data_IF_363034601683
#
_entry.id   IF_363034601683
#
_cell.length_a   1.000
_cell.length_b   1.000
_cell.length_c   1.000
_cell.angle_alpha   90.00
_cell.angle_beta   90.00
_cell.angle_gamma   90.00
#
_symmetry.space_group_name_H-M   'P 1'
#
loop_
_entity.id
_entity.type
_entity.pdbx_description
1 polymer ?
#
# COMPACT_ATOMS: atom_id res chain seq x y z
N UNK A 1 -83.00 28.42 54.83
CA UNK A 1 -82.82 27.07 55.03
C UNK A 1 -81.47 26.83 54.19
N UNK A 2 -80.22 26.74 54.36
CA UNK A 2 -78.76 26.53 52.97
C UNK A 2 -78.92 25.38 53.23
N UNK A 3 -78.91 25.36 51.71
CA UNK A 3 -78.64 23.39 51.06
C UNK A 3 -77.42 24.13 50.56
N UNK A 4 -76.08 23.10 50.92
CA UNK A 4 -74.49 22.90 50.13
C UNK A 4 -74.51 22.65 49.44
N UNK A 5 -73.55 23.47 48.18
CA UNK A 5 -73.61 23.45 46.47
C UNK A 5 -72.35 22.21 46.74
N UNK A 6 -72.16 21.01 46.23
CA UNK A 6 -71.22 20.11 46.00
C UNK A 6 -70.27 20.91 45.78
N UNK A 7 -68.86 20.49 46.25
CA UNK A 7 -67.29 20.89 46.23
C UNK A 7 -67.36 21.21 44.57
N UNK A 8 -66.25 21.92 44.83
CA UNK A 8 -65.94 22.03 43.26
C UNK A 8 -64.47 21.24 43.57
N UNK A 9 -64.65 19.91 42.67
CA UNK A 9 -63.66 19.08 42.83
C UNK A 9 -62.55 19.51 41.60
N UNK A 10 -61.79 20.26 42.17
CA UNK A 10 -60.86 20.50 40.72
C UNK A 10 -59.87 19.31 40.83
N UNK A 11 -60.09 18.22 39.81
CA UNK A 11 -59.56 16.84 39.82
C UNK A 11 -58.68 17.67 38.19
N UNK A 12 -58.20 18.39 38.38
CA UNK A 12 -57.38 18.80 37.30
C UNK A 12 -55.68 17.67 37.79
N UNK A 13 -56.39 16.42 37.22
CA UNK A 13 -55.29 15.72 36.92
C UNK A 13 -54.31 16.10 35.69
N UNK A 14 -53.11 17.41 36.07
CA UNK A 14 -52.41 17.43 35.04
C UNK A 14 -51.01 15.99 34.53
N UNK A 15 -51.83 15.62 34.00
CA UNK A 15 -51.20 14.29 33.51
C UNK A 15 -50.26 15.00 32.22
N UNK A 16 -48.83 15.09 32.55
CA UNK A 16 -47.78 15.73 32.28
C UNK A 16 -47.73 15.03 30.93
N UNK A 17 -48.20 15.50 29.80
CA UNK A 17 -47.78 14.70 28.17
C UNK A 17 -46.35 14.19 28.61
N UNK A 18 -45.91 12.92 28.58
CA UNK A 18 -44.69 12.08 29.14
C UNK A 18 -44.29 13.05 26.96
N UNK A 19 -43.54 14.04 26.95
CA UNK A 19 -42.82 14.29 25.90
C UNK A 19 -42.57 13.18 25.03
N UNK A 20 -42.88 12.60 24.70
CA UNK A 20 -42.84 11.41 23.31
C UNK A 20 -41.32 11.35 22.85
N UNK A 21 -40.13 10.87 23.45
CA UNK A 21 -38.65 11.18 23.02
C UNK A 21 -38.65 10.50 22.00
N UNK A 22 -39.00 11.45 20.83
CA UNK A 22 -38.33 11.24 19.17
C UNK A 22 -36.74 10.89 18.97
N UNK A 23 -36.21 10.67 20.06
CA UNK A 23 -34.41 10.53 20.18
C UNK A 23 -34.41 9.18 19.42
N UNK A 24 -35.14 8.19 19.86
CA UNK A 24 -35.21 6.90 19.35
C UNK A 24 -35.10 6.80 18.02
N UNK A 25 -36.17 6.80 17.44
CA UNK A 25 -36.25 7.16 16.23
C UNK A 25 -34.89 8.12 14.95
N UNK A 26 -34.57 9.05 15.82
CA UNK A 26 -33.44 10.20 15.77
C UNK A 26 -32.29 9.11 15.86
N UNK A 27 -31.70 8.26 16.97
CA UNK A 27 -30.48 8.00 16.91
C UNK A 27 -30.67 6.76 16.09
N UNK A 28 -31.89 5.89 15.57
CA UNK A 28 -31.58 4.95 14.76
C UNK A 28 -31.34 5.59 13.51
N UNK A 29 -31.86 6.58 13.26
CA UNK A 29 -32.23 6.93 11.83
C UNK A 29 -30.49 7.89 11.53
N UNK A 30 -29.89 8.35 12.62
CA UNK A 30 -28.65 8.64 12.71
C UNK A 30 -27.39 7.44 12.60
N UNK A 31 -27.57 6.50 13.49
CA UNK A 31 -26.89 5.25 13.40
C UNK A 31 -27.20 5.13 11.98
N UNK A 32 -27.79 4.68 11.12
CA UNK A 32 -28.45 4.44 9.66
C UNK A 32 -27.45 5.12 8.77
N UNK A 33 -27.88 6.64 9.20
CA UNK A 33 -26.89 7.60 8.17
C UNK A 33 -25.34 7.30 8.50
N UNK A 34 -25.06 7.22 9.60
CA UNK A 34 -23.34 6.90 9.90
C UNK A 34 -23.31 5.16 9.48
N UNK A 35 -23.59 4.44 9.14
CA UNK A 35 -23.46 3.09 8.64
C UNK A 35 -23.42 3.50 7.58
N UNK A 36 -24.39 3.81 6.61
CA UNK A 36 -24.24 4.31 5.62
C UNK A 36 -22.75 4.85 4.69
N UNK A 37 -22.09 5.51 5.28
CA UNK A 37 -20.86 6.23 5.28
C UNK A 37 -19.53 5.50 5.50
N UNK A 38 -19.84 4.91 6.70
CA UNK A 38 -18.79 4.24 7.47
C UNK A 38 -18.58 2.49 6.79
N UNK A 39 -19.58 1.96 6.49
CA UNK A 39 -19.47 0.83 5.96
C UNK A 39 -18.24 0.52 4.44
N UNK A 40 -19.17 1.50 3.66
CA UNK A 40 -18.26 1.62 2.29
C UNK A 40 -16.64 2.31 3.33
N UNK A 41 -16.31 2.83 3.65
CA UNK A 41 -14.87 3.13 4.03
C UNK A 41 -14.36 1.89 4.95
N UNK A 42 -15.08 1.22 5.55
CA UNK A 42 -14.39 -0.25 5.95
C UNK A 42 -13.77 -1.15 5.14
N UNK A 43 -14.96 -1.29 4.17
CA UNK A 43 -15.00 -2.11 3.29
C UNK A 43 -14.02 -1.87 1.97
N UNK A 44 -13.71 -0.71 1.95
CA UNK A 44 -12.50 -0.03 1.20
C UNK A 44 -11.16 -0.37 1.73
N UNK A 45 -11.14 -0.10 3.13
CA UNK A 45 -9.90 -0.59 3.75
C UNK A 45 -9.14 -1.88 3.62
N UNK A 46 -10.40 -2.74 3.70
CA UNK A 46 -10.43 -3.95 3.46
C UNK A 46 -9.61 -4.50 2.32
N UNK A 47 -10.28 -4.11 1.39
CA UNK A 47 -9.89 -4.26 -0.21
C UNK A 47 -8.19 -3.40 -0.44
N UNK A 48 -8.11 -2.47 0.08
CA UNK A 48 -6.60 -2.35 0.05
C UNK A 48 -5.98 -2.96 0.14
N UNK A 49 -5.81 -3.59 1.98
CA UNK A 49 -4.82 -4.47 2.39
C UNK A 49 -4.95 -5.58 1.68
N UNK A 50 -6.02 -6.09 1.23
CA UNK A 50 -6.23 -7.05 -0.16
C UNK A 50 -5.33 -7.00 -1.19
N UNK A 51 -5.55 -6.00 -1.73
CA UNK A 51 -4.65 -5.44 -2.92
C UNK A 51 -3.16 -5.38 -3.01
N UNK A 52 -2.89 -4.86 -1.66
CA UNK A 52 -1.22 -4.66 -0.81
C UNK A 52 -0.68 -5.56 -1.31
N UNK A 53 -1.43 -6.96 -0.20
CA UNK A 53 -0.89 -8.29 0.41
C UNK A 53 -0.92 -9.42 -1.40
N UNK A 54 -1.55 -9.32 -2.06
CA UNK A 54 -1.65 -9.87 -3.60
C UNK A 54 -0.58 -9.19 -4.37
N UNK A 55 -0.30 -7.99 -4.67
CA UNK A 55 0.69 -7.18 -5.08
C UNK A 55 2.29 -7.39 -4.63
N UNK A 56 2.00 -7.59 -3.69
CA UNK A 56 3.43 -7.75 -2.32
C UNK A 56 3.76 -9.66 -2.93
N UNK A 57 2.98 -10.33 -3.07
CA UNK A 57 3.23 -11.73 -2.81
C UNK A 57 3.59 -12.07 -4.50
N UNK A 58 3.01 -11.65 -6.08
CA UNK A 58 3.53 -11.38 -7.08
C UNK A 58 4.65 -10.60 -7.21
N UNK A 59 5.04 -9.49 -6.57
CA UNK A 59 6.15 -9.14 -6.73
C UNK A 59 6.97 -9.88 -5.86
N UNK A 60 7.00 -10.26 -4.85
CA UNK A 60 8.01 -11.04 -4.47
C UNK A 60 8.40 -12.71 -5.07
N UNK A 61 7.42 -13.40 -5.28
CA UNK A 61 7.45 -14.71 -6.61
C UNK A 61 8.13 -13.97 -7.90
N UNK A 62 7.69 -13.12 -8.28
CA UNK A 62 8.62 -12.39 -9.80
C UNK A 62 10.08 -11.82 -9.56
N UNK A 63 10.48 -11.41 -8.09
CA UNK A 63 11.96 -10.95 -7.90
C UNK A 63 13.03 -11.85 -7.22
N UNK A 64 12.20 -12.88 -6.86
CA UNK A 64 12.43 -13.44 -5.79
C UNK A 64 13.22 -13.31 -4.94
N UNK A 65 12.83 -12.18 -4.23
CA UNK A 65 12.82 -11.40 -2.58
C UNK A 65 13.13 -12.36 -1.97
N UNK A 66 14.06 -12.57 -0.98
CA UNK A 66 13.36 -13.15 0.41
C UNK A 66 12.92 -12.75 1.42
N UNK A 67 12.94 -11.34 1.06
CA UNK A 67 11.85 -10.77 1.98
C UNK A 67 10.62 -9.90 0.83
N UNK A 68 9.56 -9.59 1.61
CA UNK A 68 8.27 -9.86 1.12
C UNK A 68 8.27 -8.19 1.38
N UNK A 69 8.05 -7.45 0.12
CA UNK A 69 7.71 -6.24 -0.49
C UNK A 69 6.65 -5.39 0.46
N UNK A 70 7.12 -4.45 0.36
CA UNK A 70 5.72 -3.51 1.00
C UNK A 70 5.17 -2.50 -0.12
N UNK A 71 3.97 -2.54 -0.40
CA UNK A 71 3.14 -2.28 -1.60
C UNK A 71 2.07 -1.30 -0.87
N UNK A 72 1.87 0.04 -1.30
CA UNK A 72 1.18 0.95 -0.82
C UNK A 72 -0.03 1.54 -2.09
N UNK A 73 -1.02 1.34 -1.91
CA UNK A 73 -1.91 1.41 -3.10
C UNK A 73 -2.52 2.77 -2.73
N UNK A 74 -2.34 3.69 -3.20
CA UNK A 74 -3.05 5.23 -2.72
C UNK A 74 -3.94 5.71 -3.44
N UNK A 75 -4.88 6.26 -3.19
CA UNK A 75 -6.36 7.07 -3.32
C UNK A 75 -7.70 6.00 -2.85
N UNK A 76 -8.38 6.75 -2.46
CA UNK A 76 -9.86 6.31 -1.94
C UNK A 76 -10.64 6.61 -3.16
N UNK A 77 -11.63 5.87 -3.02
CA UNK A 77 -12.22 4.28 -2.69
C UNK A 77 -11.12 3.57 -3.24
N UNK A 78 -10.13 2.69 -3.03
CA UNK A 78 -9.36 1.43 -3.90
C UNK A 78 -10.53 0.79 -4.55
N UNK A 79 -11.46 0.23 -4.14
CA UNK A 79 -12.32 -0.73 -4.51
C UNK A 79 -12.81 -0.02 -6.06
N UNK A 80 -13.18 1.32 -6.23
CA UNK A 80 -13.76 1.70 -7.26
C UNK A 80 -12.58 2.02 -8.63
N UNK A 81 -11.50 2.49 -8.39
CA UNK A 81 -10.21 1.81 -8.46
C UNK A 81 -9.98 0.72 -9.81
N UNK A 82 -9.95 -0.21 -8.66
CA UNK A 82 -9.98 -1.46 -9.29
C UNK A 82 -10.80 -1.55 -9.97
N UNK A 83 -12.21 -1.09 -10.00
CA UNK A 83 -13.46 -1.70 -11.03
C UNK A 83 -13.46 -1.13 -12.07
N UNK A 84 -12.68 0.34 -12.08
CA UNK A 84 -12.29 1.32 -13.67
C UNK A 84 -11.27 0.79 -14.10
N UNK A 85 -10.27 -0.28 -13.77
CA UNK A 85 -9.09 -0.97 -13.95
C UNK A 85 -8.07 0.21 -14.23
N UNK A 86 -8.44 1.05 -13.04
CA UNK A 86 -7.16 2.84 -13.35
C UNK A 86 -6.95 2.42 -11.56
N UNK A 87 -5.62 2.39 -11.58
CA UNK A 87 -4.84 2.52 -10.17
C UNK A 87 -4.27 3.92 -9.81
N UNK A 88 -4.55 5.09 -9.37
CA UNK A 88 -4.06 5.84 -9.49
C UNK A 88 -2.68 5.96 -9.19
N UNK A 89 -1.91 5.70 -7.82
CA UNK A 89 -0.88 6.16 -7.59
C UNK A 89 -0.24 4.71 -6.56
N UNK A 90 1.00 3.87 -7.05
CA UNK A 90 0.71 2.43 -6.51
C UNK A 90 2.76 3.46 -6.11
N UNK A 91 3.09 2.50 -4.90
CA UNK A 91 4.36 2.44 -4.23
C UNK A 91 4.81 0.88 -3.78
N UNK A 92 5.80 0.52 -4.55
CA UNK A 92 6.37 -0.36 -4.11
C UNK A 92 8.00 -0.51 -3.31
N UNK A 93 8.11 -0.60 -2.52
CA UNK A 93 9.53 -0.60 -1.74
C UNK A 93 10.02 -2.39 -1.57
N UNK A 94 11.08 -2.36 -2.06
CA UNK A 94 11.20 -3.92 -2.10
C UNK A 94 13.07 -3.87 -1.03
N UNK A 95 13.15 -4.84 -0.43
CA UNK A 95 14.69 -5.00 -0.12
C UNK A 95 15.33 -6.17 -0.62
N UNK A 96 16.81 -6.04 -0.37
CA UNK A 96 17.59 -7.09 -0.46
C UNK A 96 17.23 -7.75 -1.94
N UNK A 97 17.03 -7.73 -3.22
CA UNK A 97 16.75 -7.76 -4.13
C UNK A 97 18.35 -8.73 -4.47
N UNK A 98 17.94 -9.83 -5.11
CA UNK A 98 19.90 -10.59 -5.49
C UNK A 98 19.73 -10.28 -6.53
N UNK A 99 21.53 -10.28 -7.13
CA UNK A 99 21.48 -10.21 -8.63
C UNK A 99 20.43 -11.23 -9.32
N UNK A 100 20.75 -10.96 -10.41
CA UNK A 100 19.65 -11.62 -12.02
C UNK A 100 21.22 -11.47 -13.11
N UNK A 101 21.72 -12.82 -13.63
CA UNK A 101 22.69 -12.36 -14.38
C UNK A 101 21.96 -12.03 -15.56
N UNK A 102 20.89 -12.21 -16.37
CA UNK A 102 19.98 -11.85 -17.09
C UNK A 102 19.55 -10.97 -17.50
N UNK A 103 19.01 -9.77 -16.00
CA UNK A 103 18.25 -8.54 -16.20
C UNK A 103 18.48 -7.36 -15.49
N UNK A 104 19.52 -8.23 -13.86
CA UNK A 104 20.13 -7.57 -12.94
C UNK A 104 21.38 -7.96 -12.51
N UNK A 105 22.72 -7.42 -13.32
CA UNK A 105 24.16 -7.82 -12.86
C UNK A 105 24.34 -7.68 -11.38
N UNK A 106 23.87 -6.89 -10.67
CA UNK A 106 24.14 -6.53 -9.70
C UNK A 106 22.94 -6.25 -8.63
N UNK A 107 23.33 -6.88 -7.15
CA UNK A 107 22.35 -7.18 -5.70
C UNK A 107 21.76 -5.58 -5.55
N UNK A 108 20.79 -5.48 -5.66
CA UNK A 108 19.92 -4.00 -5.06
C UNK A 108 19.79 -4.35 -3.21
N UNK A 109 19.99 -3.45 -2.62
CA UNK A 109 19.86 -3.37 -1.03
C UNK A 109 18.21 -2.78 -1.00
N UNK A 110 17.83 -1.99 -1.32
CA UNK A 110 16.23 -1.16 -1.56
C UNK A 110 16.17 -0.87 -3.35
N UNK A 111 15.01 -0.94 -3.18
CA UNK A 111 14.47 -0.18 -4.61
C UNK A 111 12.90 0.42 -3.84
N UNK A 112 12.87 1.81 -4.41
CA UNK A 112 11.57 2.28 -4.26
C UNK A 112 10.92 2.38 -5.75
N UNK A 113 10.00 2.15 -6.04
CA UNK A 113 9.29 2.09 -7.25
C UNK A 113 7.89 2.94 -7.14
N UNK A 114 7.28 4.25 -7.52
CA UNK A 114 6.52 5.06 -7.47
C UNK A 114 5.83 5.27 -8.94
N UNK A 115 4.41 4.17 -8.84
CA UNK A 115 3.93 4.25 -10.34
C UNK A 115 2.53 5.11 -10.46
N UNK A 116 2.60 6.08 -11.09
CA UNK A 116 1.29 7.46 -11.33
C UNK A 116 0.17 6.37 -12.46
N UNK A 117 -1.13 6.50 -12.40
CA UNK A 117 -2.03 6.50 -13.30
C UNK A 117 -2.11 5.09 -14.13
N UNK A 118 -1.53 3.81 -13.22
CA UNK A 118 -1.62 2.42 -13.71
C UNK A 118 -2.93 1.80 -14.24
N UNK A 119 -2.88 1.51 -15.61
CA UNK A 119 -4.54 1.48 -15.70
C UNK A 119 -3.91 -0.16 -16.62
N UNK A 120 -4.71 -1.08 -16.54
CA UNK A 120 -4.75 -2.50 -17.27
C UNK A 120 -5.13 -2.26 -17.96
N UNK A 121 -4.97 -3.13 -19.32
CA UNK A 121 -5.49 -3.56 -20.58
C UNK A 121 -6.85 -4.22 -20.59
N UNK A 122 -8.33 -4.26 -21.10
CA UNK A 122 -8.75 -5.01 -21.31
C UNK A 122 -8.97 -6.61 -21.51
N UNK A 123 -8.29 -6.95 -21.77
CA UNK A 123 -7.44 -8.48 -22.34
C UNK A 123 -7.04 -8.92 -20.76
N UNK A 124 -6.33 -7.65 -19.85
CA UNK A 124 -5.87 -8.23 -18.56
C UNK A 124 -4.36 -9.10 -18.79
N UNK A 125 -3.89 -8.44 -20.16
CA UNK A 125 -2.70 -9.04 -20.41
C UNK A 125 -1.85 -7.90 -19.89
N UNK A 126 -1.81 -7.00 -19.80
CA UNK A 126 -1.06 -5.86 -20.14
C UNK A 126 -1.57 -5.00 -18.90
N UNK A 127 0.01 -4.30 -18.22
CA UNK A 127 -0.53 -3.00 -16.99
C UNK A 127 0.38 -1.81 -17.70
N UNK A 128 -0.47 -0.49 -17.92
CA UNK A 128 0.68 0.47 -18.18
C UNK A 128 0.94 1.50 -17.30
N UNK A 129 1.42 2.48 -16.53
CA UNK A 129 1.05 3.59 -15.88
C UNK A 129 1.92 4.59 -16.86
N UNK A 130 1.15 6.03 -16.01
CA UNK A 130 1.57 7.29 -16.89
C UNK A 130 2.57 7.61 -16.54
N UNK A 131 3.16 7.45 -15.45
CA UNK A 131 4.76 7.94 -15.17
C UNK A 131 5.10 6.50 -14.12
N UNK A 132 6.55 6.25 -14.32
CA UNK A 132 7.04 5.70 -13.32
C UNK A 132 8.68 6.19 -12.86
N UNK A 133 8.68 6.32 -11.40
CA UNK A 133 9.73 6.55 -10.71
C UNK A 133 10.34 5.88 -9.76
N UNK A 134 11.47 5.01 -10.20
CA UNK A 134 12.63 4.31 -9.57
C UNK A 134 13.82 4.36 -9.51
N UNK A 135 14.20 4.24 -7.69
CA UNK A 135 14.78 4.56 -7.24
C UNK A 135 15.47 3.53 -6.52
N UNK A 136 16.85 3.19 -7.01
CA UNK A 136 17.54 1.56 -6.33
C UNK A 136 18.68 2.29 -5.74
N UNK A 137 18.91 2.04 -4.57
CA UNK A 137 20.19 1.82 -3.41
C UNK A 137 20.91 0.61 -3.41
N UNK A 138 22.20 0.85 -3.69
CA UNK A 138 23.48 -0.16 -3.81
C UNK A 138 24.11 -0.09 -2.76
N UNK A 139 24.67 -1.41 -2.18
CA UNK A 139 25.41 -0.93 -0.81
C UNK A 139 26.92 -0.45 -2.01
N UNK A 140 27.91 0.02 -1.16
CA UNK A 140 29.26 0.00 -1.60
C UNK A 140 30.11 -1.38 -1.69
N UNK A 141 29.88 -2.37 -1.00
CA UNK A 141 30.51 -3.49 -0.86
C UNK A 141 29.52 -4.42 -2.15
N UNK A 142 28.51 -4.54 -2.61
CA UNK A 142 28.17 -5.11 -3.63
C UNK A 142 28.64 -4.76 -5.21
N UNK A 143 28.74 -3.34 -5.21
CA UNK A 143 29.23 -2.45 -6.00
C UNK A 143 30.75 -3.28 -6.39
N UNK A 144 31.82 -3.14 -5.41
CA UNK A 144 32.90 -3.61 -5.05
C UNK A 144 33.36 -4.85 -5.53
N UNK A 145 32.54 -5.87 -4.99
CA UNK A 145 32.18 -7.40 -5.31
C UNK A 145 31.81 -7.36 -6.77
N UNK A 146 30.73 -6.77 -7.68
CA UNK A 146 30.52 -6.71 -8.72
C UNK A 146 31.70 -6.75 -9.93
N UNK A 147 32.70 -4.97 -8.88
CA UNK A 147 32.78 -4.60 -10.22
C UNK A 147 34.84 -5.36 -10.40
N UNK A 148 35.02 -6.13 -9.37
CA UNK A 148 36.11 -7.12 -9.68
C UNK A 148 37.37 -6.47 -10.07
N UNK A 149 37.92 -5.64 -9.70
CA UNK A 149 39.53 -5.26 -9.05
C UNK A 149 39.37 -4.85 -7.85
N UNK A 150 40.41 -5.31 -7.26
CA UNK A 150 40.76 -4.82 -5.85
C UNK A 150 41.20 -3.93 -6.09
N UNK A 151 40.44 -2.81 -5.60
CA UNK A 151 41.38 -1.55 -5.77
C UNK A 151 42.32 -1.23 -4.77
N UNK A 152 43.21 -1.90 -4.34
CA UNK A 152 44.48 -1.23 -3.46
C UNK A 152 44.72 -0.21 -4.18
N UNK A 153 44.76 0.82 -3.04
CA UNK A 153 45.98 2.03 -3.10
C UNK A 153 47.18 1.33 -3.38
N UNK A 154 48.19 1.76 -4.61
CA UNK A 154 49.39 1.53 -4.44
C UNK A 154 50.11 2.05 -3.73
N UNK A 155 51.11 1.71 -3.60
CA UNK A 155 52.13 2.46 -1.82
C UNK A 155 52.39 3.53 -2.50
N UNK A 156 52.24 4.24 -3.09
CA UNK A 156 52.10 5.61 -3.36
C UNK A 156 51.00 6.53 -3.43
N UNK A 157 50.92 7.57 -2.96
CA UNK A 157 49.33 8.18 -3.52
C UNK A 157 49.13 9.00 -4.96
N UNK A 158 48.30 8.44 -5.34
CA UNK A 158 47.74 9.36 -6.63
C UNK A 158 47.46 7.98 -7.81
N UNK A 159 48.02 6.76 -7.61
CA UNK A 159 47.86 5.66 -8.62
C UNK A 159 46.73 4.70 -8.52
N UNK A 160 45.94 4.21 -9.44
CA UNK A 160 44.73 2.86 -9.67
C UNK A 160 45.96 2.01 -10.10
N UNK A 161 46.19 0.79 -9.76
CA UNK A 161 46.59 -0.31 -10.08
C UNK A 161 45.68 -1.72 -10.52
N UNK A 162 45.47 -2.04 -11.52
CA UNK A 162 44.47 -3.20 -11.93
C UNK A 162 45.60 -4.19 -12.57
N UNK A 163 45.51 -5.46 -11.08
CA UNK A 163 46.01 -7.07 -11.92
C UNK A 163 45.38 -8.13 -12.53
N UNK A 164 45.36 -7.98 -13.67
CA UNK A 164 44.77 -8.91 -14.77
C UNK A 164 45.17 -10.37 -15.19
N UNK A 165 44.79 -11.02 -13.72
CA UNK A 165 45.36 -12.54 -13.84
C UNK A 165 45.17 -13.47 -15.09
N UNK A 166 45.38 -13.47 -16.14
CA UNK A 166 44.82 -14.40 -17.26
C UNK A 166 45.50 -16.12 -16.94
N UNK A 167 43.80 -16.55 -17.10
CA UNK A 167 44.39 -18.26 -16.59
C UNK A 167 44.19 -18.44 -17.87
N UNK A 168 44.96 -18.78 -18.77
CA UNK A 168 45.31 -19.51 -19.97
C UNK A 168 44.62 -21.11 -19.83
N UNK A 169 43.67 -21.48 -20.79
CA UNK A 169 43.01 -22.57 -20.63
C UNK A 169 44.03 -23.61 -22.06
N UNK A 170 44.88 -24.69 -21.42
CA UNK A 170 45.93 -25.00 -22.88
C UNK A 170 44.40 -26.05 -23.26
N UNK A 171 44.14 -26.03 -24.29
CA UNK A 171 43.32 -27.08 -25.09
C UNK A 171 44.55 -28.04 -25.74
N UNK A 172 44.13 -29.57 -25.81
CA UNK A 172 45.09 -30.55 -26.21
C UNK A 172 44.09 -31.77 -27.33
N UNK A 173 44.29 -31.97 -28.29
CA UNK A 173 43.19 -32.82 -29.14
C UNK A 173 42.40 -34.05 -28.76
#
# INVERSE_FOLDING_TARGET
MYRPHPEYRDDFAYQPDATRTHRLPLVIALAALCALILVPVVVDRVATARVESGTAEAFQEGMGTSTRPKVHVRGFPVLTQVVSGTLRHVDISAHDIPADEATRPLPVTELDLGLDDLRKSDDGSEARARSAEATARLSYTDVSDALGPEVSQGDRPGRIGGGSRCRSATGSP
#
